data_IF_170862716264
#
_entry.id   IF_170862716264
#
_cell.length_a   1.000
_cell.length_b   1.000
_cell.length_c   1.000
_cell.angle_alpha   90.00
_cell.angle_beta   90.00
_cell.angle_gamma   90.00
#
_symmetry.space_group_name_H-M   'P 1'
#
loop_
_entity.id
_entity.type
_entity.pdbx_description
1 polymer ?
#
# COMPACT_ATOMS: atom_id res chain seq x y z
N UNK A 1 -2.77 -25.04 31.79
CA UNK A 1 -3.05 -25.36 29.89
C UNK A 1 -2.44 -23.61 29.12
N UNK A 2 -1.57 -23.96 28.44
CA UNK A 2 -0.80 -22.69 28.31
C UNK A 2 -1.30 -22.32 26.75
N UNK A 3 -2.22 -21.47 26.31
CA UNK A 3 -2.33 -21.00 25.06
C UNK A 3 -0.92 -21.17 24.10
N UNK A 4 -1.31 -22.06 23.15
CA UNK A 4 -0.07 -22.17 22.03
C UNK A 4 -0.37 -21.12 20.74
N UNK A 5 -1.37 -20.57 20.45
CA UNK A 5 -1.46 -19.62 19.53
C UNK A 5 -1.11 -18.30 20.14
N UNK A 6 0.33 -17.86 20.06
CA UNK A 6 0.87 -16.52 19.88
C UNK A 6 1.31 -16.38 18.56
N UNK A 7 0.48 -16.13 17.72
CA UNK A 7 1.18 -16.15 16.42
C UNK A 7 2.28 -15.06 16.54
N UNK A 8 3.67 -15.44 16.94
CA UNK A 8 4.60 -14.63 17.23
C UNK A 8 5.14 -14.19 15.97
N UNK A 9 4.84 -12.27 15.56
CA UNK A 9 5.20 -12.13 14.31
C UNK A 9 6.60 -12.04 14.15
N UNK A 10 6.89 -12.67 13.41
CA UNK A 10 8.09 -12.96 12.69
C UNK A 10 8.78 -11.74 11.99
N UNK A 11 9.59 -10.90 12.77
CA UNK A 11 9.75 -9.80 12.16
C UNK A 11 11.53 -10.06 11.17
N UNK A 12 11.18 -10.55 10.32
CA UNK A 12 12.33 -10.85 9.74
C UNK A 12 12.76 -10.07 8.35
N UNK A 13 13.91 -9.23 8.54
CA UNK A 13 14.70 -8.47 7.25
C UNK A 13 15.23 -9.33 6.77
N UNK A 14 15.15 -8.74 5.37
CA UNK A 14 16.22 -9.45 4.48
C UNK A 14 16.77 -8.27 3.60
N UNK A 15 18.34 -8.21 3.32
CA UNK A 15 18.80 -7.71 2.67
C UNK A 15 19.78 -8.35 1.50
N UNK A 16 20.11 -7.66 0.22
CA UNK A 16 21.25 -8.72 -0.78
C UNK A 16 22.67 -7.58 -0.78
N UNK A 17 23.13 -8.49 -0.27
CA UNK A 17 24.97 -7.34 -0.96
C UNK A 17 26.03 -8.68 -1.66
N UNK A 18 26.64 -8.01 -2.48
CA UNK A 18 27.28 -8.94 -3.18
C UNK A 18 26.76 -10.52 -3.85
N UNK A 19 25.43 -10.29 -4.53
CA UNK A 19 24.54 -11.40 -4.76
C UNK A 19 24.21 -12.31 -3.87
N UNK A 20 24.52 -12.27 -2.72
CA UNK A 20 24.27 -13.05 -1.41
C UNK A 20 22.95 -12.66 -0.53
N UNK A 21 21.72 -13.63 -0.33
CA UNK A 21 20.65 -12.76 0.01
C UNK A 21 20.72 -12.79 1.82
N UNK A 22 20.94 -12.11 2.77
CA UNK A 22 21.12 -12.45 4.38
C UNK A 22 19.58 -11.92 4.51
N UNK A 23 19.54 -12.99 6.09
CA UNK A 23 18.39 -13.02 6.79
C UNK A 23 18.56 -12.26 8.17
N UNK A 24 17.29 -11.64 8.82
CA UNK A 24 17.98 -10.67 9.97
C UNK A 24 16.48 -11.07 11.09
N UNK A 25 17.06 -11.15 11.83
CA UNK A 25 16.00 -11.55 13.18
C UNK A 25 16.03 -10.12 13.51
N UNK A 26 14.24 -9.31 13.57
CA UNK A 26 14.10 -8.16 13.92
C UNK A 26 15.67 -7.11 13.75
N UNK A 27 15.51 -6.40 14.75
CA UNK A 27 16.68 -5.31 14.90
C UNK A 27 17.90 -5.97 14.84
N UNK A 28 18.30 -7.34 14.45
CA UNK A 28 19.85 -7.73 14.31
C UNK A 28 20.53 -7.02 13.58
N UNK A 29 21.91 -6.54 13.79
CA UNK A 29 23.11 -6.18 13.54
C UNK A 29 23.99 -7.37 12.43
N UNK A 30 23.56 -8.85 12.98
CA UNK A 30 24.25 -9.80 12.56
C UNK A 30 23.14 -10.79 11.77
N UNK A 31 23.19 -10.57 10.26
CA UNK A 31 22.27 -11.44 9.70
C UNK A 31 22.59 -12.92 9.40
N UNK A 32 22.31 -13.54 8.79
CA UNK A 32 23.09 -15.33 8.21
C UNK A 32 22.54 -15.14 6.75
N UNK A 33 23.46 -15.80 5.80
CA UNK A 33 23.05 -15.71 4.87
C UNK A 33 22.34 -17.15 4.59
N UNK A 34 21.43 -16.68 3.74
CA UNK A 34 20.05 -17.68 3.31
C UNK A 34 20.89 -18.97 3.16
N UNK A 35 22.05 -19.27 1.99
CA UNK A 35 22.43 -20.12 1.52
C UNK A 35 23.13 -21.17 2.73
N UNK A 36 23.64 -20.50 3.96
CA UNK A 36 24.35 -21.01 5.17
C UNK A 36 22.85 -21.37 5.88
N UNK A 37 21.83 -20.64 5.96
CA UNK A 37 20.57 -21.39 6.97
C UNK A 37 20.08 -22.27 6.16
N UNK A 38 20.16 -22.90 4.83
CA UNK A 38 19.56 -23.61 4.25
C UNK A 38 20.76 -25.15 4.39
N UNK A 39 22.17 -25.01 4.28
CA UNK A 39 23.36 -26.10 4.32
C UNK A 39 23.04 -26.04 5.71
N UNK A 40 23.05 -25.74 6.98
CA UNK A 40 22.72 -26.03 8.20
C UNK A 40 21.89 -27.18 8.66
N UNK A 41 20.52 -26.96 7.84
CA UNK A 41 19.87 -27.90 7.46
C UNK A 41 19.35 -29.24 6.75
N UNK A 42 20.83 -29.08 5.86
CA UNK A 42 20.81 -29.84 4.92
C UNK A 42 20.87 -31.40 4.68
N UNK A 43 21.12 -31.76 6.05
CA UNK A 43 20.92 -33.16 6.62
C UNK A 43 19.34 -33.43 6.67
N UNK A 44 18.46 -32.33 7.11
CA UNK A 44 17.29 -32.29 7.06
C UNK A 44 16.24 -32.92 5.82
N UNK A 45 16.53 -32.49 4.73
CA UNK A 45 16.05 -32.36 3.39
C UNK A 45 17.15 -32.95 2.53
N UNK A 46 16.31 -34.13 1.38
CA UNK A 46 17.13 -34.45 0.64
C UNK A 46 17.25 -33.67 -0.51
N UNK A 47 17.98 -33.40 -1.34
CA UNK A 47 18.14 -32.59 -2.62
C UNK A 47 17.15 -32.25 -3.35
N UNK A 48 16.12 -33.63 -3.31
CA UNK A 48 14.75 -33.40 -4.31
C UNK A 48 13.96 -32.30 -3.24
N UNK A 49 13.78 -32.37 -2.17
CA UNK A 49 12.83 -31.89 -1.16
C UNK A 49 13.14 -30.43 -1.06
N UNK A 50 14.63 -30.28 -0.96
CA UNK A 50 15.20 -28.80 -1.35
C UNK A 50 14.49 -28.22 -2.71
N UNK A 51 14.53 -28.91 -4.05
CA UNK A 51 14.46 -28.08 -5.12
C UNK A 51 12.89 -27.81 -5.51
N UNK A 52 12.09 -28.75 -4.94
CA UNK A 52 10.61 -28.67 -4.61
C UNK A 52 10.06 -27.41 -3.55
N UNK A 53 10.89 -27.54 -2.98
CA UNK A 53 10.55 -26.54 -1.82
C UNK A 53 10.77 -25.08 -2.55
N UNK A 54 12.21 -24.91 -2.94
CA UNK A 54 12.22 -23.94 -3.91
C UNK A 54 11.51 -23.12 -4.93
N UNK A 55 11.20 -24.43 -6.07
CA UNK A 55 10.30 -24.47 -6.86
C UNK A 55 9.31 -23.49 -6.14
N UNK A 56 8.21 -24.40 -5.47
CA UNK A 56 7.34 -23.57 -4.59
C UNK A 56 7.15 -22.05 -4.10
N UNK A 57 8.48 -21.80 -3.24
CA UNK A 57 8.81 -20.09 -2.97
C UNK A 57 9.06 -19.45 -4.42
N UNK A 58 9.49 -19.69 -5.15
CA UNK A 58 9.89 -19.00 -6.53
C UNK A 58 8.47 -18.35 -6.84
N UNK A 59 7.59 -19.59 -7.25
CA UNK A 59 6.43 -19.70 -8.31
C UNK A 59 5.46 -18.57 -7.32
N UNK A 60 5.47 -18.58 -6.02
CA UNK A 60 4.97 -17.82 -5.09
C UNK A 60 5.16 -16.16 -4.79
N UNK A 61 6.96 -16.17 -4.93
CA UNK A 61 7.05 -15.07 -5.47
C UNK A 61 7.05 -14.26 -6.38
N UNK A 62 6.66 -15.15 -7.46
CA UNK A 62 6.19 -14.51 -8.65
C UNK A 62 4.75 -14.35 -8.97
N UNK A 63 4.31 -14.99 -8.12
CA UNK A 63 2.29 -15.01 -7.62
C UNK A 63 2.39 -13.39 -6.88
N UNK A 64 3.09 -13.26 -6.05
CA UNK A 64 3.20 -12.09 -5.32
C UNK A 64 3.38 -11.29 -5.67
N UNK A 65 4.69 -10.91 -6.96
CA UNK A 65 4.96 -9.75 -7.79
C UNK A 65 3.82 -9.21 -8.38
N UNK A 66 3.26 -10.49 -9.10
CA UNK A 66 2.04 -10.31 -9.90
C UNK A 66 1.05 -9.02 -9.67
N UNK A 67 0.28 -9.87 -7.93
CA UNK A 67 -0.21 -9.52 -7.06
C UNK A 67 -0.57 -8.07 -6.69
N UNK A 68 1.29 -7.66 -6.67
CA UNK A 68 1.30 -6.20 -6.23
C UNK A 68 1.47 -5.41 -7.42
N UNK A 69 2.01 -5.62 -8.61
CA UNK A 69 1.63 -4.71 -9.68
C UNK A 69 -0.03 -4.83 -10.26
N UNK A 70 -0.42 -5.99 -9.99
CA UNK A 70 -2.08 -5.70 -10.03
C UNK A 70 -2.21 -4.34 -8.96
N UNK A 71 -1.68 -4.52 -8.05
CA UNK A 71 -2.81 -3.38 -7.08
C UNK A 71 -1.42 -2.09 -7.35
N UNK A 72 -0.43 -1.95 -7.50
CA UNK A 72 0.14 -0.15 -8.28
C UNK A 72 -0.56 -0.06 -8.87
N UNK A 73 -0.68 -0.78 -10.15
CA UNK A 73 -1.55 -0.20 -11.32
C UNK A 73 -3.72 0.37 -11.07
N UNK A 74 -3.69 -0.43 -9.95
CA UNK A 74 -5.59 -0.28 -9.15
C UNK A 74 -5.23 1.12 -8.34
N UNK A 75 -4.00 1.62 -8.28
CA UNK A 75 -3.83 2.14 -6.53
C UNK A 75 -3.99 3.86 -7.53
N UNK A 76 -4.68 4.56 -7.07
CA UNK A 76 -5.03 6.31 -7.12
C UNK A 76 -3.43 6.55 -7.08
N UNK A 77 -3.11 7.57 -8.58
CA UNK A 77 -1.89 8.09 -8.08
C UNK A 77 -2.03 9.54 -7.17
N UNK A 78 -0.70 9.80 -6.45
CA UNK A 78 -0.63 10.69 -5.32
C UNK A 78 -1.23 11.81 -5.66
N UNK A 79 -1.99 12.92 -5.24
CA UNK A 79 -2.88 14.24 -5.96
C UNK A 79 -4.22 13.84 -6.18
N UNK A 80 -4.24 12.46 -6.76
CA UNK A 80 -5.79 12.30 -7.21
C UNK A 80 -6.67 11.35 -6.24
N UNK A 81 -7.93 11.80 -6.59
CA UNK A 81 -9.08 11.03 -5.95
C UNK A 81 -10.12 10.17 -6.33
N UNK A 82 -10.67 9.31 -6.00
CA UNK A 82 -11.84 8.48 -6.55
C UNK A 82 -12.74 9.09 -6.64
N UNK A 83 -13.78 9.60 -7.35
CA UNK A 83 -14.91 10.34 -7.56
C UNK A 83 -15.85 9.60 -8.15
N UNK A 84 -17.15 9.68 -7.65
CA UNK A 84 -18.23 9.01 -8.51
C UNK A 84 -18.31 9.78 -9.74
N UNK A 85 -18.94 9.18 -11.33
CA UNK A 85 -19.35 9.43 -12.39
C UNK A 85 -19.98 10.87 -12.61
N UNK A 86 -21.18 10.51 -11.40
CA UNK A 86 -21.95 11.82 -11.15
C UNK A 86 -21.89 11.99 -9.56
N UNK A 87 -22.73 13.09 -9.47
CA UNK A 87 -21.75 14.15 -8.12
C UNK A 87 -23.24 13.27 -7.62
N UNK A 88 -22.84 12.88 -6.16
CA UNK A 88 -24.29 12.42 -5.02
C UNK A 88 -24.96 13.55 -4.73
N UNK A 89 -26.01 13.95 -3.98
CA UNK A 89 -26.97 15.00 -3.18
C UNK A 89 -25.99 15.14 -2.33
N UNK A 90 -24.95 14.13 -1.58
CA UNK A 90 -24.80 14.96 -0.90
C UNK A 90 -23.65 15.99 -1.22
N UNK A 91 -22.64 15.18 -1.88
CA UNK A 91 -21.73 16.31 -2.65
C UNK A 91 -22.15 17.78 -3.00
N UNK A 92 -23.46 17.34 -4.06
CA UNK A 92 -24.27 18.67 -4.17
C UNK A 92 -24.78 19.42 -3.12
N UNK A 93 -25.22 18.64 -2.26
CA UNK A 93 -25.56 19.65 -0.97
C UNK A 93 -24.22 20.51 -0.71
N UNK A 94 -23.08 19.70 -0.44
CA UNK A 94 -21.80 20.58 0.46
C UNK A 94 -21.01 21.41 -0.75
N UNK A 95 -21.34 21.45 -1.67
CA UNK A 95 -21.33 22.25 -2.83
C UNK A 95 -21.78 23.90 -2.56
N UNK A 96 -23.45 23.56 -2.53
CA UNK A 96 -24.35 24.65 -2.59
C UNK A 96 -24.12 25.17 -0.49
N UNK A 97 -23.51 24.72 0.02
CA UNK A 97 -23.26 25.13 1.34
C UNK A 97 -21.50 25.58 1.53
N UNK A 98 -21.15 25.79 0.78
CA UNK A 98 -19.50 25.87 0.40
C UNK A 98 -19.52 27.53 0.60
N UNK A 99 -18.84 28.12 1.76
CA UNK A 99 -18.64 28.84 2.14
C UNK A 99 -18.35 30.12 0.70
N UNK A 100 -18.93 31.36 0.72
CA UNK A 100 -18.05 32.02 -0.97
C UNK A 100 -16.96 33.07 0.15
N UNK A 101 -16.21 32.55 -0.95
CA UNK A 101 -14.25 33.64 -0.65
C UNK A 101 -14.55 34.73 -0.40
N UNK A 102 -14.14 35.62 0.59
CA UNK A 102 -14.36 36.47 0.91
C UNK A 102 -13.03 37.32 0.31
N UNK A 103 -12.19 36.59 -0.77
CA UNK A 103 -11.40 37.47 -1.44
C UNK A 103 -11.51 38.35 -2.40
N UNK A 104 -10.68 39.64 -2.52
CA UNK A 104 -11.06 40.83 -3.70
C UNK A 104 -10.39 40.77 -4.59
N UNK A 105 -11.40 39.89 -6.03
CA UNK A 105 -10.60 39.34 -7.20
C UNK A 105 -11.62 40.82 -8.09
N UNK A 106 -10.52 41.29 -8.57
CA UNK A 106 -11.26 42.40 -9.61
C UNK A 106 -11.74 41.74 -10.97
N UNK A 107 -11.10 40.77 -11.35
CA UNK A 107 -12.11 39.96 -12.28
C UNK A 107 -13.40 39.07 -12.03
N UNK A 108 -13.74 39.35 -12.39
CA UNK A 108 -15.24 38.45 -12.80
C UNK A 108 -14.94 37.13 -13.22
N UNK A 109 -14.21 36.95 -14.05
CA UNK A 109 -14.09 35.68 -14.16
C UNK A 109 -12.94 34.84 -13.16
N UNK A 110 -12.19 35.35 -12.25
CA UNK A 110 -11.47 34.80 -11.36
C UNK A 110 -12.38 34.42 -10.02
N UNK A 111 -13.47 36.00 -9.93
CA UNK A 111 -14.26 35.42 -8.48
C UNK A 111 -14.79 34.04 -8.69
N UNK A 112 -15.51 33.89 -10.06
CA UNK A 112 -16.48 32.45 -10.46
C UNK A 112 -15.45 31.06 -10.31
N UNK A 113 -13.93 31.53 -10.80
CA UNK A 113 -13.42 30.01 -10.70
C UNK A 113 -13.24 29.76 -9.60
N UNK A 114 -12.75 31.11 -8.44
CA UNK A 114 -12.40 30.59 -7.19
C UNK A 114 -14.13 29.86 -6.59
N UNK A 115 -14.71 30.48 -6.70
CA UNK A 115 -16.42 29.86 -6.24
C UNK A 115 -16.17 28.34 -6.51
N UNK A 116 -16.21 28.14 -8.03
CA UNK A 116 -16.43 26.82 -8.78
C UNK A 116 -15.28 25.72 -7.78
N UNK A 117 -13.87 26.44 -7.31
CA UNK A 117 -12.75 25.57 -6.76
C UNK A 117 -13.24 25.57 -5.51
N UNK A 118 -14.14 26.26 -4.50
CA UNK A 118 -14.38 26.35 -3.25
C UNK A 118 -15.21 24.98 -3.46
N UNK A 119 -16.57 25.10 -4.26
CA UNK A 119 -17.10 23.85 -4.20
C UNK A 119 -17.02 22.49 -4.74
N UNK A 120 -16.09 22.81 -5.66
CA UNK A 120 -15.30 21.58 -5.79
C UNK A 120 -14.98 20.70 -4.14
N UNK A 121 -14.21 21.77 -3.92
CA UNK A 121 -13.44 21.03 -2.65
C UNK A 121 -14.20 20.44 -1.52
N UNK A 122 -15.29 21.50 -1.78
CA UNK A 122 -16.69 21.05 -0.45
C UNK A 122 -16.72 19.36 -0.80
N UNK A 123 -17.38 19.28 -2.48
CA UNK A 123 -17.32 17.98 -2.86
C UNK A 123 -16.73 16.69 -2.74
N UNK A 124 -15.00 17.24 -2.61
CA UNK A 124 -13.91 15.95 -2.39
C UNK A 124 -13.72 15.84 -1.37
N UNK A 125 -14.21 16.39 -0.19
CA UNK A 125 -14.30 16.33 1.52
C UNK A 125 -15.23 15.47 1.27
N UNK A 126 -16.24 15.03 1.15
CA UNK A 126 -17.03 14.73 1.96
C UNK A 126 -17.61 13.08 1.29
N UNK A 127 -16.62 13.01 -0.39
CA UNK A 127 -16.39 12.01 -0.79
C UNK A 127 -15.21 11.24 -0.40
N UNK A 128 -14.53 11.74 0.55
CA UNK A 128 -13.56 11.40 0.55
C UNK A 128 -13.52 10.60 2.64
N UNK A 129 -14.52 11.26 2.91
CA UNK A 129 -15.21 10.75 4.56
C UNK A 129 -15.89 9.80 4.37
N UNK A 130 -16.54 8.96 3.56
CA UNK A 130 -17.54 8.69 2.86
C UNK A 130 -16.36 6.90 2.50
N UNK A 131 -15.35 6.81 2.44
CA UNK A 131 -14.64 5.39 2.15
C UNK A 131 -13.83 4.88 3.21
N UNK A 132 -14.38 5.35 4.85
CA UNK A 132 -13.70 4.79 5.49
C UNK A 132 -14.34 3.31 6.31
N UNK A 133 -14.58 2.87 5.30
CA UNK A 133 -16.20 2.14 5.89
C UNK A 133 -15.50 0.41 5.32
#
# INVERSE_FOLDING_TARGET
MTDLNKEREVNLRFEQDDGFVWVFDGDSQFGTEISHLMMMHADEYNEDELRVTCHHAACEIDRLRAELEKAKAQAVPEGYVLMPLEPTQEMLGAANLAPMPMVHIDSISGREKLRISTQYKAMVNVCKSGAEG
#
